data_IF_522919072814
#
_entry.id   IF_522919072814
#
_cell.length_a   1.000
_cell.length_b   1.000
_cell.length_c   1.000
_cell.angle_alpha   90.00
_cell.angle_beta   90.00
_cell.angle_gamma   90.00
#
_symmetry.space_group_name_H-M   'P 1'
#
loop_
_entity.id
_entity.type
_entity.pdbx_description
1 polymer ?
#
# COMPACT_ATOMS: atom_id res chain seq x y z
N UNK A 1 11.36 -2.76 -2.34
CA UNK A 1 11.41 -3.74 -1.40
C UNK A 1 11.90 -5.07 -1.59
N UNK A 2 10.93 -5.85 -2.23
CA UNK A 2 10.92 -7.05 -2.77
C UNK A 2 12.31 -7.24 -3.77
N UNK A 3 12.67 -6.35 -4.63
CA UNK A 3 14.02 -6.44 -5.52
C UNK A 3 15.03 -6.12 -4.74
N UNK A 4 15.16 -5.50 -3.69
CA UNK A 4 16.01 -5.25 -2.91
C UNK A 4 16.48 -6.66 -2.14
N UNK A 5 15.50 -7.56 -1.60
CA UNK A 5 15.66 -8.53 -0.55
C UNK A 5 16.22 -10.04 -1.52
N UNK A 6 15.37 -9.65 -2.96
CA UNK A 6 15.82 -10.85 -3.92
C UNK A 6 17.31 -11.11 -4.19
N UNK A 7 18.21 -10.21 -3.99
CA UNK A 7 19.55 -9.94 -4.93
C UNK A 7 20.25 -10.61 -4.16
N UNK A 8 21.11 -11.83 -4.87
CA UNK A 8 21.95 -12.51 -3.89
C UNK A 8 22.82 -12.40 -3.18
N UNK A 9 23.32 -11.12 -3.28
CA UNK A 9 24.27 -10.82 -1.78
C UNK A 9 23.38 -10.40 -0.26
N UNK A 10 21.96 -9.98 -0.44
CA UNK A 10 21.05 -9.78 0.53
C UNK A 10 20.45 -11.33 1.36
N UNK A 11 19.85 -12.06 -0.16
CA UNK A 11 19.03 -13.35 0.12
C UNK A 11 18.44 -13.53 1.54
N UNK A 12 17.06 -13.27 2.09
CA UNK A 12 16.05 -13.41 2.71
C UNK A 12 15.02 -13.40 1.99
N UNK A 13 14.78 -15.02 1.62
CA UNK A 13 14.03 -15.93 0.62
C UNK A 13 12.36 -15.75 1.63
N UNK A 14 12.66 -15.81 2.77
CA UNK A 14 11.35 -16.23 3.87
C UNK A 14 10.60 -14.47 3.84
N UNK A 15 10.75 -13.74 4.06
CA UNK A 15 11.17 -11.81 3.72
C UNK A 15 10.93 -11.80 2.48
N UNK A 16 11.13 -11.88 1.31
CA UNK A 16 11.53 -11.82 -0.05
C UNK A 16 10.22 -12.04 -0.37
N UNK A 17 9.29 -13.21 -0.36
CA UNK A 17 8.39 -13.88 -0.30
C UNK A 17 7.30 -13.12 0.33
N UNK A 18 6.99 -12.91 1.59
CA UNK A 18 6.28 -12.11 2.61
C UNK A 18 5.69 -10.45 1.66
N UNK A 19 6.82 -9.81 1.14
CA UNK A 19 7.13 -8.53 0.38
C UNK A 19 6.18 -8.45 -0.97
N UNK A 20 6.79 -9.64 -1.46
CA UNK A 20 6.21 -9.87 -3.19
C UNK A 20 4.55 -9.76 -3.04
N UNK A 21 4.20 -10.70 -2.14
CA UNK A 21 2.83 -10.97 -1.61
C UNK A 21 2.37 -10.22 -1.16
N UNK A 22 2.94 -8.97 -0.43
CA UNK A 22 1.93 -7.88 0.11
C UNK A 22 1.84 -6.95 -0.67
N UNK A 23 2.92 -6.56 -2.11
CA UNK A 23 2.70 -5.80 -3.53
C UNK A 23 1.57 -6.32 -4.08
N UNK A 24 1.69 -7.40 -4.22
CA UNK A 24 0.13 -8.21 -5.17
C UNK A 24 -0.74 -8.11 -4.23
N UNK A 25 -1.27 -8.03 -2.93
CA UNK A 25 -2.57 -7.39 -2.51
C UNK A 25 -2.66 -6.48 -2.39
N UNK A 26 -1.83 -5.21 -2.18
CA UNK A 26 -1.90 -3.60 -2.43
C UNK A 26 -2.24 -3.29 -3.95
N UNK A 27 -2.00 -4.51 -4.85
CA UNK A 27 -2.72 -3.26 -6.29
C UNK A 27 -4.28 -4.33 -6.18
N UNK A 28 -4.05 -5.40 -5.55
CA UNK A 28 -5.78 -5.84 -5.28
C UNK A 28 -6.59 -4.84 -4.64
N UNK A 29 -5.79 -4.18 -3.48
CA UNK A 29 -6.89 -3.11 -2.62
C UNK A 29 -7.54 -2.28 -3.97
N UNK A 30 -5.90 -1.38 -4.43
CA UNK A 30 -6.08 -0.51 -5.75
C UNK A 30 -7.20 -0.88 -6.65
N UNK A 31 -7.40 -2.12 -7.03
CA UNK A 31 -8.40 -2.46 -8.07
C UNK A 31 -9.42 -2.53 -7.34
N UNK A 32 -10.05 -3.44 -6.04
CA UNK A 32 -11.13 -3.20 -5.81
C UNK A 32 -11.62 -1.51 -5.38
N UNK A 33 -11.02 -0.10 -5.63
CA UNK A 33 -11.34 0.49 -5.63
C UNK A 33 -11.97 1.29 -6.80
N UNK A 34 -10.99 0.91 -7.34
CA UNK A 34 -11.35 0.94 -9.05
C UNK A 34 -12.52 0.77 -9.63
N UNK A 35 -13.04 -0.56 -9.08
CA UNK A 35 -14.09 -1.47 -9.54
C UNK A 35 -15.39 -0.60 -9.14
N UNK A 36 -14.82 -0.11 -7.58
CA UNK A 36 -16.65 0.45 -6.84
C UNK A 36 -16.27 1.66 -7.25
N UNK A 37 -15.27 2.66 -7.42
CA UNK A 37 -15.19 3.84 -8.24
C UNK A 37 -16.64 3.80 -9.39
N UNK A 38 -16.29 2.92 -10.60
CA UNK A 38 -16.84 2.38 -11.50
C UNK A 38 -18.24 2.03 -10.97
N UNK A 39 -18.57 1.29 -10.13
CA UNK A 39 -19.46 0.75 -9.46
C UNK A 39 -21.03 2.06 -9.18
N UNK A 40 -19.89 3.08 -8.94
CA UNK A 40 -20.82 4.28 -8.72
C UNK A 40 -21.38 5.31 -10.00
N UNK A 41 -20.99 5.03 -10.24
CA UNK A 41 -20.89 5.81 -11.54
C UNK A 41 -19.44 6.99 -11.78
N UNK A 42 -18.76 6.69 -10.77
CA UNK A 42 -17.52 7.77 -10.96
C UNK A 42 -16.52 7.23 -12.25
N UNK A 43 -15.45 7.92 -12.14
CA UNK A 43 -14.36 8.17 -13.32
C UNK A 43 -13.50 7.63 -12.32
N UNK A 44 -12.61 6.57 -12.81
CA UNK A 44 -11.05 6.51 -12.34
C UNK A 44 -10.03 7.70 -12.94
N UNK A 45 -9.64 8.02 -12.40
CA UNK A 45 -8.35 8.81 -12.88
C UNK A 45 -6.95 8.68 -11.93
N UNK A 46 -6.26 7.89 -12.54
CA UNK A 46 -5.06 7.00 -12.35
C UNK A 46 -4.06 8.72 -12.37
N UNK A 47 -3.20 8.48 -11.75
CA UNK A 47 -1.95 9.75 -11.18
C UNK A 47 -1.00 8.79 -11.22
N UNK A 48 0.10 9.49 -11.24
CA UNK A 48 1.68 9.00 -11.50
C UNK A 48 1.89 8.58 -9.89
N UNK A 49 2.84 7.31 -10.15
CA UNK A 49 3.03 6.65 -8.89
C UNK A 49 4.56 7.09 -8.97
N UNK A 50 5.69 7.92 -7.84
CA UNK A 50 6.41 8.03 -7.51
C UNK A 50 7.56 7.10 -7.70
N UNK A 51 8.62 7.31 -8.20
CA UNK A 51 9.25 6.23 -7.65
C UNK A 51 9.83 5.92 -6.63
N UNK A 52 9.82 4.64 -6.29
CA UNK A 52 10.28 3.98 -4.88
C UNK A 52 11.60 3.96 -4.64
N UNK A 53 12.04 4.04 -3.68
CA UNK A 53 13.44 3.66 -2.63
C UNK A 53 14.00 2.24 -3.21
N UNK A 54 15.34 2.56 -3.27
CA UNK A 54 15.63 0.74 -4.42
C UNK A 54 16.84 -0.07 -3.16
N UNK A 55 17.26 1.19 -2.25
CA UNK A 55 18.00 0.76 -0.92
C UNK A 55 17.35 0.90 0.48
N UNK A 56 17.97 -0.12 1.03
CA UNK A 56 17.09 -1.00 2.37
C UNK A 56 18.54 -0.83 3.24
N UNK A 57 19.73 -0.60 2.76
CA UNK A 57 20.76 -0.96 4.08
C UNK A 57 20.86 0.11 4.77
N UNK A 58 20.89 -0.59 6.02
CA UNK A 58 20.76 0.39 7.52
C UNK A 58 21.68 -0.14 8.23
N UNK A 59 22.99 0.53 8.34
CA UNK A 59 24.15 0.29 10.00
C UNK A 59 23.42 -0.11 10.83
N UNK A 60 22.55 0.75 11.24
CA UNK A 60 22.34 0.96 13.05
C UNK A 60 21.33 -0.75 13.38
N UNK A 61 20.50 -0.87 12.56
CA UNK A 61 19.65 -1.82 12.48
C UNK A 61 19.32 -2.83 11.63
N UNK A 62 19.98 -3.28 10.88
CA UNK A 62 20.02 -3.74 9.77
C UNK A 62 18.64 -3.97 8.68
N UNK A 63 19.06 -4.27 7.53
CA UNK A 63 18.33 -4.18 6.58
C UNK A 63 16.82 -4.78 6.62
N UNK A 64 16.98 -5.61 7.25
CA UNK A 64 15.25 -6.49 7.39
C UNK A 64 14.61 -5.64 8.60
N UNK A 65 15.12 -5.52 9.47
CA UNK A 65 14.36 -4.43 10.83
C UNK A 65 14.27 -3.09 10.42
N UNK A 66 15.00 -2.29 9.23
CA UNK A 66 14.44 -1.36 8.68
C UNK A 66 13.42 -1.38 7.48
N UNK A 67 13.48 -2.39 6.90
CA UNK A 67 12.49 -2.39 5.89
C UNK A 67 10.76 -2.87 6.84
N UNK A 68 11.19 -3.37 7.71
CA UNK A 68 9.84 -3.92 8.68
C UNK A 68 9.39 -2.64 9.10
N UNK A 69 9.48 -2.11 9.58
CA UNK A 69 9.32 -0.20 10.61
C UNK A 69 9.27 0.46 9.36
N UNK A 70 9.62 0.22 8.12
CA UNK A 70 9.32 1.35 6.54
C UNK A 70 7.94 0.69 6.66
N UNK A 71 7.31 -0.57 6.07
CA UNK A 71 6.70 -1.32 5.84
C UNK A 71 5.06 -1.01 6.85
N UNK A 72 5.36 -1.42 8.29
CA UNK A 72 4.63 -0.28 8.95
C UNK A 72 4.54 0.83 9.00
N UNK A 73 5.50 2.14 8.56
CA UNK A 73 4.99 3.18 8.74
C UNK A 73 4.46 3.11 7.70
N UNK A 74 4.51 2.70 6.19
CA UNK A 74 3.26 2.58 5.12
C UNK A 74 2.47 2.35 5.10
N UNK A 75 1.98 1.24 6.16
CA UNK A 75 0.68 0.35 6.27
C UNK A 75 -0.49 1.62 7.70
N UNK A 76 0.33 2.10 8.50
CA UNK A 76 -0.04 3.16 9.30
C UNK A 76 -0.69 4.23 8.31
N UNK A 77 0.28 5.10 7.42
CA UNK A 77 0.07 6.34 6.47
C UNK A 77 -1.18 5.91 5.75
N UNK A 78 -1.29 4.88 4.85
CA UNK A 78 -1.93 3.79 4.12
C UNK A 78 -3.73 3.94 5.11
N UNK A 79 -3.74 3.89 6.38
CA UNK A 79 -4.52 3.39 7.80
C UNK A 79 -5.43 4.81 7.63
N UNK A 80 -4.37 6.12 7.84
CA UNK A 80 -4.66 7.73 7.73
C UNK A 80 -5.64 7.65 6.73
N UNK A 81 -4.74 7.22 5.69
CA UNK A 81 -5.76 8.00 4.18
C UNK A 81 -7.02 7.27 4.67
N UNK A 82 -7.49 6.14 4.60
CA UNK A 82 -8.40 5.61 4.41
C UNK A 82 -9.93 6.11 5.41
N UNK A 83 -8.95 6.75 6.81
CA UNK A 83 -9.40 7.22 7.86
C UNK A 83 -10.14 8.33 7.20
N UNK A 84 -9.22 9.14 6.32
CA UNK A 84 -9.90 10.90 5.64
C UNK A 84 -10.48 10.19 4.51
N UNK A 85 -10.47 9.27 4.04
CA UNK A 85 -11.68 9.16 3.27
C UNK A 85 -12.84 8.98 3.13
N UNK A 86 -12.63 7.97 4.84
CA UNK A 86 -14.63 7.81 5.02
C UNK A 86 -14.71 9.03 6.02
N UNK A 87 -13.89 9.82 6.12
CA UNK A 87 -14.62 11.40 7.28
C UNK A 87 -15.11 12.35 5.92
N UNK A 88 -14.11 12.18 5.06
CA UNK A 88 -14.92 13.01 4.03
C UNK A 88 -16.00 12.59 3.24
N UNK A 89 -16.69 11.53 2.98
CA UNK A 89 -17.82 10.81 3.11
C UNK A 89 -19.25 10.97 4.49
N UNK A 90 -18.88 11.19 5.38
CA UNK A 90 -19.66 11.63 6.51
C UNK A 90 -20.20 13.16 6.46
N UNK A 91 -18.82 14.18 6.24
CA UNK A 91 -19.35 15.90 5.84
C UNK A 91 -19.94 15.73 4.46
N UNK A 92 -20.20 14.62 3.33
CA UNK A 92 -20.83 14.92 1.85
C UNK A 92 -22.16 14.08 2.97
N UNK A 93 -22.97 14.44 3.41
CA UNK A 93 -24.39 13.95 3.93
C UNK A 93 -25.05 13.21 2.22
N UNK A 94 -25.26 12.28 2.44
CA UNK A 94 -25.90 11.62 0.83
C UNK A 94 -24.94 10.36 0.63
N UNK A 95 -23.77 10.31 0.63
CA UNK A 95 -22.83 9.54 -0.27
C UNK A 95 -22.73 8.31 0.20
N UNK A 96 -23.24 7.12 -0.01
CA UNK A 96 -23.78 5.85 0.35
C UNK A 96 -22.69 4.52 0.20
N UNK A 97 -21.07 5.46 0.01
CA UNK A 97 -20.28 4.56 0.27
C UNK A 97 -19.85 3.57 1.05
N UNK A 98 -20.21 3.86 2.60
CA UNK A 98 -20.13 2.83 3.99
C UNK A 98 -21.14 1.74 3.52
N UNK A 99 -22.05 1.80 2.85
CA UNK A 99 -23.27 0.83 3.01
C UNK A 99 -22.64 -0.13 2.17
N UNK A 100 -22.54 -1.26 2.25
CA UNK A 100 -22.29 -2.45 1.85
C UNK A 100 -23.80 -3.40 2.10
N UNK A 101 -24.66 -2.91 1.19
CA UNK A 101 -25.33 -4.41 1.40
C UNK A 101 -24.83 -5.40 0.58
#
# INVERSE_FOLDING_TARGET
MYAYFDRDNVSLKGLTKIIKESSEEEIGHAEKLMEYQNKRGGKVKLQYIVTPFSEFDHAGKGDTLYAMELALSLEKLTNEKLFNLHSLEQHQLGSKICQGR
#
